data_IF_407425380869
#
_entry.id   IF_407425380869
#
_cell.length_a   1.000
_cell.length_b   1.000
_cell.length_c   1.000
_cell.angle_alpha   90.00
_cell.angle_beta   90.00
_cell.angle_gamma   90.00
#
_symmetry.space_group_name_H-M   'P 1'
#
loop_
_entity.id
_entity.type
_entity.pdbx_description
1 polymer ?
#
# COMPACT_ATOMS: atom_id res chain seq x y z
N UNK A 1 -14.64 -7.43 -16.41
CA UNK A 1 -13.29 -7.46 -16.38
C UNK A 1 -12.75 -8.37 -14.39
N UNK A 2 -11.80 -8.38 -14.75
CA UNK A 2 -11.73 -9.35 -13.43
C UNK A 2 -9.99 -8.96 -13.19
N UNK A 3 -10.08 -8.06 -11.61
CA UNK A 3 -8.44 -8.21 -11.12
C UNK A 3 -8.47 -8.80 -9.54
N UNK A 4 -6.83 -9.08 -9.03
CA UNK A 4 -7.54 -9.72 -8.09
C UNK A 4 -5.59 -8.88 -7.51
N UNK A 5 -5.46 -8.98 -5.53
CA UNK A 5 -4.66 -8.57 -5.04
C UNK A 5 -3.55 -9.97 -5.06
N UNK A 6 -2.16 -8.89 -5.35
CA UNK A 6 -0.90 -9.65 -5.06
C UNK A 6 -0.35 -9.08 -3.94
N UNK A 7 0.05 -8.33 -3.16
CA UNK A 7 0.44 -7.83 -2.00
C UNK A 7 -0.63 -6.68 -1.53
N UNK A 8 -0.18 -6.94 0.04
CA UNK A 8 -1.21 -5.80 0.89
C UNK A 8 0.15 -5.07 1.47
N UNK A 9 0.97 -5.71 1.44
CA UNK A 9 2.52 -4.53 2.32
C UNK A 9 3.84 -4.98 1.76
N UNK A 10 4.81 -4.38 2.29
CA UNK A 10 6.29 -4.89 2.51
C UNK A 10 6.69 -6.00 3.21
N UNK A 11 6.82 -6.85 2.29
CA UNK A 11 7.16 -8.42 3.22
C UNK A 11 6.10 -9.59 3.34
N UNK A 12 4.90 -9.07 2.74
CA UNK A 12 3.97 -10.41 2.15
C UNK A 12 4.11 -11.90 1.76
N UNK A 13 3.25 -12.34 2.25
CA UNK A 13 3.13 -13.45 1.40
C UNK A 13 2.62 -13.60 -0.61
N UNK A 14 3.52 -14.33 -1.45
CA UNK A 14 3.61 -14.15 -2.42
C UNK A 14 2.96 -15.47 -3.43
N UNK A 15 2.82 -16.73 -2.11
CA UNK A 15 1.97 -17.84 -2.82
C UNK A 15 0.67 -17.90 -2.91
N UNK A 16 -0.23 -16.82 -2.31
CA UNK A 16 -1.51 -16.62 -2.58
C UNK A 16 -1.87 -15.99 -3.83
N UNK A 17 -0.82 -14.76 -4.36
CA UNK A 17 -0.90 -14.08 -5.31
C UNK A 17 -0.89 -15.02 -6.58
N UNK A 18 0.39 -15.86 -6.29
CA UNK A 18 0.49 -16.86 -7.50
C UNK A 18 -0.57 -18.13 -8.13
N UNK A 19 -0.83 -18.17 -6.67
CA UNK A 19 -2.45 -19.00 -7.08
C UNK A 19 -3.60 -18.15 -7.56
N UNK A 20 -3.71 -17.03 -7.17
CA UNK A 20 -4.86 -15.91 -7.58
C UNK A 20 -4.42 -16.32 -9.33
N UNK A 21 -3.27 -15.75 -9.50
CA UNK A 21 -2.77 -15.17 -11.19
C UNK A 21 -3.13 -16.76 -12.14
N UNK A 22 -2.58 -18.19 -11.51
CA UNK A 22 -3.11 -19.35 -12.08
C UNK A 22 -4.34 -19.49 -11.71
N UNK A 23 -5.21 -19.49 -11.19
CA UNK A 23 -6.89 -20.06 -11.33
C UNK A 23 -7.89 -19.66 -10.72
N UNK A 24 -7.39 -17.56 -10.72
CA UNK A 24 -8.40 -16.70 -10.66
C UNK A 24 -9.15 -15.99 -11.85
N UNK A 25 -8.50 -16.39 -12.87
CA UNK A 25 -8.92 -15.77 -13.99
C UNK A 25 -8.68 -14.41 -14.46
N UNK A 26 -7.84 -13.97 -13.51
CA UNK A 26 -8.02 -12.19 -13.24
C UNK A 26 -7.23 -11.62 -14.61
N UNK A 27 -7.59 -10.66 -14.91
CA UNK A 27 -6.38 -9.69 -15.70
C UNK A 27 -5.18 -9.03 -15.50
N UNK A 28 -5.62 -8.64 -14.10
CA UNK A 28 -4.52 -7.87 -13.36
C UNK A 28 -4.57 -8.06 -12.03
N UNK A 29 -3.07 -8.24 -11.47
CA UNK A 29 -2.74 -8.48 -10.07
C UNK A 29 -2.09 -7.27 -9.65
N UNK A 30 -2.34 -6.97 -7.99
CA UNK A 30 -1.79 -5.70 -8.15
C UNK A 30 -0.78 -6.02 -6.66
N UNK A 31 0.23 -5.42 -6.42
CA UNK A 31 1.00 -5.55 -5.44
C UNK A 31 1.32 -4.51 -4.97
N UNK A 32 0.34 -4.38 -3.36
CA UNK A 32 0.81 -3.19 -2.64
C UNK A 32 2.20 -3.20 -1.62
N UNK A 33 2.91 -2.43 -1.52
CA UNK A 33 3.67 -2.53 -1.08
C UNK A 33 4.08 -1.58 -0.08
N UNK A 34 3.46 -0.30 0.28
CA UNK A 34 3.88 0.73 0.55
C UNK A 34 3.41 0.98 1.74
N UNK A 35 3.90 1.62 3.34
CA UNK A 35 2.45 2.07 3.88
C UNK A 35 3.82 3.41 4.28
N UNK A 36 3.36 4.32 4.68
CA UNK A 36 3.58 5.78 4.90
C UNK A 36 5.44 5.27 5.68
N UNK A 37 5.25 4.79 6.65
CA UNK A 37 6.85 4.40 7.01
C UNK A 37 7.56 4.06 6.06
N UNK A 38 7.15 3.31 5.21
CA UNK A 38 8.33 2.43 4.03
C UNK A 38 8.60 3.66 3.11
N UNK A 39 8.10 4.75 2.80
CA UNK A 39 9.07 5.79 1.91
C UNK A 39 9.85 6.06 2.08
N UNK A 40 9.56 6.82 3.90
CA UNK A 40 10.79 7.28 3.92
C UNK A 40 12.02 6.33 4.46
N UNK A 41 12.61 5.29 4.31
CA UNK A 41 13.08 4.08 5.00
C UNK A 41 13.92 3.87 3.31
N UNK A 42 12.82 4.17 2.42
CA UNK A 42 13.43 3.91 0.97
C UNK A 42 13.93 4.78 0.42
N UNK A 43 13.65 6.15 0.93
CA UNK A 43 14.27 7.42 0.57
C UNK A 43 15.43 7.60 1.12
N UNK A 44 15.81 7.57 2.65
CA UNK A 44 16.99 7.45 2.74
C UNK A 44 17.30 6.31 2.02
N UNK A 45 17.72 4.67 2.06
CA UNK A 45 18.51 3.67 1.57
C UNK A 45 18.84 4.48 0.10
N UNK A 46 17.71 5.53 -0.82
CA UNK A 46 18.34 5.87 -2.03
C UNK A 46 19.31 7.11 -1.84
N UNK A 47 19.30 7.81 -0.59
CA UNK A 47 20.25 8.87 -0.51
C UNK A 47 21.81 8.26 -0.24
N UNK A 48 21.61 6.96 0.02
CA UNK A 48 23.19 6.29 0.43
C UNK A 48 23.65 5.19 -0.52
N UNK A 49 22.65 4.80 -1.61
CA UNK A 49 23.30 4.32 -2.87
C UNK A 49 22.04 4.80 -3.77
N UNK A 50 22.32 5.14 -5.03
CA UNK A 50 21.47 5.90 -5.84
C UNK A 50 20.79 4.54 -7.01
N UNK A 51 21.49 3.66 -6.48
CA UNK A 51 20.77 2.29 -7.23
C UNK A 51 19.53 1.63 -6.14
N UNK A 52 19.44 2.48 -5.26
CA UNK A 52 18.41 1.41 -4.31
C UNK A 52 17.31 2.18 -3.89
N UNK A 53 16.35 2.38 -3.20
CA UNK A 53 14.92 3.26 -2.66
C UNK A 53 14.20 2.75 -3.34
N UNK A 54 13.60 1.53 -4.08
CA UNK A 54 12.67 0.51 -4.61
C UNK A 54 12.42 -0.29 -3.74
N UNK A 55 11.29 -1.04 -3.43
CA UNK A 55 10.72 -1.85 -2.34
C UNK A 55 11.83 -3.56 -2.61
N UNK A 56 12.93 -4.04 -1.86
CA UNK A 56 13.30 -5.11 -2.24
C UNK A 56 12.98 -6.31 -2.76
N UNK A 57 11.79 -6.43 -2.38
CA UNK A 57 11.29 -7.51 -2.16
C UNK A 57 10.22 -7.42 -3.80
N UNK A 58 10.18 -6.64 -4.90
CA UNK A 58 9.87 -6.44 -6.07
C UNK A 58 10.43 -7.95 -6.99
N UNK A 59 12.30 -7.83 -6.72
CA UNK A 59 12.51 -8.95 -7.07
C UNK A 59 11.75 -9.98 -7.09
N UNK A 60 11.92 -10.69 -5.72
CA UNK A 60 11.77 -11.86 -5.41
C UNK A 60 9.89 -12.48 -5.93
N UNK A 61 8.95 -11.26 -5.58
CA UNK A 61 7.67 -11.40 -6.20
C UNK A 61 8.01 -11.97 -7.50
N UNK A 62 8.34 -10.63 -8.57
CA UNK A 62 8.48 -10.80 -9.61
C UNK A 62 9.20 -12.67 -10.72
N UNK A 63 10.00 -12.96 -9.94
CA UNK A 63 10.45 -13.83 -9.88
C UNK A 63 9.89 -15.13 -9.87
N UNK A 64 8.78 -15.01 -9.09
CA UNK A 64 7.34 -16.33 -8.39
C UNK A 64 6.51 -16.02 -8.91
N UNK A 65 5.75 -14.74 -9.81
CA UNK A 65 4.90 -13.98 -10.37
C UNK A 65 4.50 -14.32 -11.71
N UNK A 66 5.58 -13.83 -12.27
CA UNK A 66 5.81 -13.25 -13.66
C UNK A 66 5.54 -14.21 -14.46
N UNK A 67 6.32 -15.55 -14.10
CA UNK A 67 6.10 -16.76 -14.98
C UNK A 67 4.78 -17.12 -15.14
N UNK A 68 3.86 -17.31 -13.78
CA UNK A 68 2.40 -16.99 -13.68
C UNK A 68 1.63 -16.07 -14.70
N UNK A 69 2.20 -15.06 -14.63
CA UNK A 69 1.23 -13.94 -14.93
C UNK A 69 1.47 -13.89 -16.57
N UNK A 70 2.91 -14.29 -17.31
CA UNK A 70 3.26 -14.58 -18.58
C UNK A 70 2.38 -15.65 -19.24
N UNK A 71 2.11 -16.58 -18.47
CA UNK A 71 1.45 -17.64 -19.00
C UNK A 71 -0.26 -17.68 -19.37
N UNK A 72 -0.92 -16.57 -18.56
CA UNK A 72 -1.92 -16.79 -18.45
C UNK A 72 -2.05 -15.00 -18.77
N UNK A 73 -1.29 -14.22 -19.48
CA UNK A 73 -1.80 -13.36 -20.01
C UNK A 73 -2.27 -12.22 -19.21
N UNK A 74 -1.57 -12.06 -17.51
CA UNK A 74 -2.17 -11.06 -16.65
C UNK A 74 -1.06 -10.16 -16.14
N UNK A 75 -1.59 -8.69 -16.35
CA UNK A 75 -1.11 -7.68 -15.86
C UNK A 75 -0.39 -7.46 -14.47
N UNK A 76 0.77 -7.06 -14.25
CA UNK A 76 1.08 -6.30 -13.26
C UNK A 76 1.26 -5.27 -12.40
N UNK A 77 0.40 -5.11 -11.55
CA UNK A 77 0.64 -3.57 -11.35
C UNK A 77 1.36 -3.06 -9.71
N UNK A 78 2.20 -2.65 -9.63
CA UNK A 78 2.87 -2.36 -8.48
C UNK A 78 3.47 -0.91 -7.70
N UNK A 79 3.45 -0.19 -6.81
CA UNK A 79 3.71 0.79 -5.78
C UNK A 79 5.32 0.21 -5.53
N UNK A 80 5.61 -0.84 -5.87
CA UNK A 80 7.42 -1.23 -5.22
C UNK A 80 8.24 -0.48 -5.49
N UNK A 81 7.73 0.78 -6.60
CA UNK A 81 8.98 1.36 -6.79
C UNK A 81 9.44 2.27 -5.83
N UNK A 82 8.34 2.11 -4.92
CA UNK A 82 9.00 3.59 -3.88
C UNK A 82 9.54 4.67 -4.17
N UNK A 83 10.93 5.35 -3.49
CA UNK A 83 11.59 6.18 -3.67
C UNK A 83 12.50 6.38 -4.68
N UNK A 84 12.23 5.33 -5.69
CA UNK A 84 13.07 4.87 -7.20
C UNK A 84 12.65 4.06 -8.46
N UNK A 85 11.78 4.33 -8.58
CA UNK A 85 10.86 3.67 -9.60
C UNK A 85 11.35 3.56 -10.80
N UNK A 86 12.98 4.03 -11.37
CA UNK A 86 13.37 3.96 -12.51
C UNK A 86 14.43 2.45 -12.11
N UNK A 87 15.26 2.44 -10.71
CA UNK A 87 16.18 1.53 -10.17
C UNK A 87 15.50 0.01 -10.17
N UNK A 88 14.02 0.57 -9.46
CA UNK A 88 12.80 -0.67 -9.71
C UNK A 88 12.40 -1.86 -11.36
N UNK A 89 12.46 -0.77 -12.26
CA UNK A 89 11.70 -1.02 -13.23
C UNK A 89 13.39 -2.07 -14.34
N UNK A 90 14.51 -0.97 -13.69
CA UNK A 90 15.82 -2.04 -14.28
C UNK A 90 15.93 -3.73 -13.43
N UNK A 91 16.05 -3.32 -11.89
CA UNK A 91 15.78 -5.12 -11.55
C UNK A 91 14.91 -5.75 -11.90
N UNK A 92 13.42 -5.22 -12.45
CA UNK A 92 12.15 -6.08 -13.18
C UNK A 92 12.39 -6.42 -14.29
N UNK A 93 13.35 -5.90 -15.32
CA UNK A 93 13.96 -6.20 -16.47
C UNK A 93 14.76 -7.40 -15.95
N UNK A 94 15.77 -7.10 -15.36
CA UNK A 94 17.02 -8.19 -15.54
C UNK A 94 16.24 -9.63 -14.87
N UNK A 95 15.06 -9.52 -13.94
CA UNK A 95 14.46 -10.36 -13.65
C UNK A 95 13.53 -10.81 -14.37
N UNK A 96 12.95 -10.47 -15.32
CA UNK A 96 12.65 -11.01 -16.78
C UNK A 96 13.05 -11.64 -17.46
N UNK A 97 14.23 -10.90 -17.63
CA UNK A 97 15.34 -11.47 -18.81
C UNK A 97 16.01 -13.16 -18.20
N UNK A 98 16.23 -12.78 -16.61
CA UNK A 98 16.59 -14.41 -15.97
C UNK A 98 15.45 -15.23 -16.31
N UNK A 99 13.96 -14.75 -15.86
CA UNK A 99 13.29 -15.80 -16.45
C UNK A 99 12.68 -16.71 -17.63
N UNK A 100 13.39 -15.81 -18.15
CA UNK A 100 13.39 -16.30 -19.77
C UNK A 100 12.31 -15.26 -20.75
N UNK A 101 11.64 -14.45 -20.21
CA UNK A 101 10.79 -13.55 -20.56
C UNK A 101 11.34 -12.18 -21.21
N UNK A 102 12.21 -12.00 -21.81
CA UNK A 102 13.27 -10.46 -21.88
C UNK A 102 12.31 -9.81 -23.21
N UNK A 103 11.04 -10.16 -23.68
CA UNK A 103 9.88 -9.04 -24.37
C UNK A 103 8.98 -8.64 -23.47
N UNK A 104 9.30 -8.83 -21.98
CA UNK A 104 7.96 -8.41 -21.22
C UNK A 104 8.60 -6.72 -20.85
N UNK A 105 7.31 -5.96 -21.21
CA UNK A 105 7.77 -4.57 -21.53
C UNK A 105 6.89 -3.93 -19.66
N UNK A 106 7.98 -3.33 -19.34
CA UNK A 106 7.94 -2.08 -17.84
C UNK A 106 7.94 -1.04 -18.33
N UNK A 107 6.37 -0.41 -17.69
CA UNK A 107 6.03 0.87 -17.52
C UNK A 107 6.16 1.20 -16.43
N UNK A 108 6.77 2.51 -15.70
CA UNK A 108 7.44 2.81 -14.73
C UNK A 108 7.07 4.75 -14.86
N UNK A 109 6.50 4.99 -13.49
CA UNK A 109 5.75 5.97 -12.85
C UNK A 109 6.36 6.81 -12.16
N UNK A 110 7.39 8.04 -12.34
CA UNK A 110 7.31 8.87 -11.66
C UNK A 110 6.63 10.01 -11.51
N UNK A 111 6.90 11.36 -10.63
CA UNK A 111 6.89 12.53 -10.12
C UNK A 111 5.54 12.90 -8.83
N UNK A 112 6.17 11.61 -8.25
CA UNK A 112 5.40 11.77 -6.75
C UNK A 112 6.53 12.05 -5.84
N UNK A 113 7.91 12.14 -6.16
CA UNK A 113 9.16 12.44 -5.52
C UNK A 113 8.92 14.14 -5.77
N UNK A 114 8.53 15.51 -4.58
CA UNK A 114 8.68 16.80 -4.48
C UNK A 114 9.90 17.50 -3.88
N UNK A 115 10.63 16.77 -3.39
CA UNK A 115 11.83 16.62 -2.60
C UNK A 115 12.75 18.12 -2.76
N UNK A 116 12.54 18.26 -4.03
CA UNK A 116 13.22 19.19 -4.73
C UNK A 116 12.57 20.06 -5.25
N UNK A 117 11.27 20.61 -4.61
CA UNK A 117 9.94 20.97 -5.48
C UNK A 117 8.82 22.33 -4.05
N UNK A 118 9.97 21.94 -2.64
CA UNK A 118 9.25 22.78 -1.50
C UNK A 118 8.82 24.34 -2.39
N UNK A 119 10.06 24.91 -2.63
CA UNK A 119 10.34 26.15 -2.46
C UNK A 119 9.35 26.61 -3.34
N UNK A 120 9.38 25.94 -4.65
CA UNK A 120 8.47 26.38 -5.44
C UNK A 120 7.04 25.97 -5.85
N UNK A 121 7.09 24.88 -4.95
CA UNK A 121 5.15 24.88 -4.80
C UNK A 121 4.79 26.33 -3.59
N UNK A 122 5.97 26.26 -2.62
CA UNK A 122 5.21 27.64 -1.81
C UNK A 122 4.90 28.91 -2.67
N UNK A 123 6.13 29.27 -3.00
CA UNK A 123 6.60 30.05 -3.92
C UNK A 123 5.05 30.67 -4.96
N UNK A 124 4.33 28.83 -5.32
CA UNK A 124 3.54 29.43 -6.28
C UNK A 124 1.85 29.55 -5.28
N UNK A 125 2.39 29.88 -4.32
CA UNK A 125 1.20 29.82 -3.33
C UNK A 125 0.46 28.81 -2.65
N UNK A 126 0.69 27.68 -3.24
CA UNK A 126 0.55 26.88 -1.97
C UNK A 126 0.66 26.19 -0.65
N UNK A 127 0.56 25.49 0.24
CA UNK A 127 1.15 25.60 1.79
C UNK A 127 0.94 24.15 2.48
N UNK A 128 2.20 23.51 3.11
CA UNK A 128 2.02 22.30 2.88
C UNK A 128 1.10 21.80 4.82
N UNK A 129 -0.34 22.25 4.72
CA UNK A 129 -0.98 22.24 5.93
C UNK A 129 -0.76 20.89 6.39
N UNK A 130 -0.48 20.83 7.82
CA UNK A 130 -1.08 19.58 8.35
C UNK A 130 -2.16 18.74 8.73
N UNK A 131 -2.46 17.86 8.33
CA UNK A 131 -4.07 17.33 8.59
C UNK A 131 -4.62 17.01 9.87
N UNK A 132 -3.41 16.70 10.96
CA UNK A 132 -4.10 16.67 12.14
C UNK A 132 -3.62 18.01 13.33
N UNK A 133 -2.60 18.31 13.26
CA UNK A 133 -1.73 19.40 13.98
C UNK A 133 -2.18 20.65 14.16
N UNK A 134 -3.02 20.90 12.64
CA UNK A 134 -3.66 22.39 12.78
C UNK A 134 -2.54 23.34 12.13
N UNK A 135 -1.20 22.85 12.35
CA UNK A 135 -0.01 23.67 11.26
C UNK A 135 0.07 23.99 10.12
N UNK A 136 -0.21 25.52 9.80
CA UNK A 136 -0.94 25.78 8.09
C UNK A 136 0.57 25.29 7.44
N UNK A 137 1.41 25.88 7.51
CA UNK A 137 2.70 25.22 6.88
C UNK A 137 3.81 24.30 7.79
N UNK A 138 5.08 24.04 6.98
CA UNK A 138 6.19 23.32 7.31
C UNK A 138 7.46 24.07 7.31
N UNK A 139 7.30 25.12 8.28
CA UNK A 139 8.28 26.16 8.87
C UNK A 139 8.79 25.84 9.82
N UNK A 140 8.07 24.90 10.91
CA UNK A 140 9.09 24.49 11.94
C UNK A 140 9.71 23.22 11.49
N UNK A 141 9.58 22.34 10.59
CA UNK A 141 10.47 21.55 10.33
C UNK A 141 11.53 21.42 9.36
N UNK A 142 11.41 23.32 8.26
CA UNK A 142 11.89 23.40 7.11
C UNK A 142 13.18 22.80 7.12
N UNK A 143 14.26 23.22 7.84
CA UNK A 143 15.67 23.09 7.40
C UNK A 143 16.15 21.58 7.97
N UNK A 144 14.76 20.49 8.26
CA UNK A 144 15.34 19.19 8.36
C UNK A 144 14.83 18.06 7.71
N UNK A 145 14.05 18.43 7.06
CA UNK A 145 12.82 18.00 5.31
C UNK A 145 14.10 17.25 4.77
N UNK A 146 13.51 15.92 4.95
CA UNK A 146 14.92 14.44 3.63
C UNK A 146 13.97 14.08 2.70
N UNK A 147 12.80 13.88 2.76
CA UNK A 147 11.72 13.24 1.71
C UNK A 147 10.32 13.94 1.96
N UNK A 148 10.19 14.20 0.51
CA UNK A 148 8.70 14.53 0.08
C UNK A 148 7.78 13.45 -1.34
N UNK A 149 6.83 13.45 -0.47
CA UNK A 149 6.13 12.48 -1.87
C UNK A 149 4.65 12.79 -1.90
N UNK A 150 4.35 13.02 -3.39
CA UNK A 150 3.04 12.96 -3.12
C UNK A 150 2.16 11.60 -3.22
N UNK A 151 0.79 12.04 -2.96
CA UNK A 151 0.21 10.42 -2.90
C UNK A 151 -0.42 10.73 -4.61
N UNK A 152 -0.17 9.85 -5.46
CA UNK A 152 -0.30 9.80 -6.87
C UNK A 152 -1.47 9.31 -7.19
N UNK A 153 -2.43 9.41 -8.32
CA UNK A 153 -3.82 8.60 -8.58
C UNK A 153 -3.26 7.49 -9.74
N UNK A 154 -4.49 7.09 -10.76
CA UNK A 154 -4.06 6.06 -11.67
C UNK A 154 -4.10 6.81 -13.20
N UNK A 155 -3.59 7.92 -13.32
CA UNK A 155 -2.85 8.71 -14.63
C UNK A 155 -1.95 7.98 -15.29
N UNK A 156 -0.74 7.82 -14.41
CA UNK A 156 0.33 6.66 -15.20
C UNK A 156 0.11 5.66 -15.49
N UNK A 157 -0.76 4.94 -14.61
CA UNK A 157 -0.90 3.37 -14.87
C UNK A 157 -1.66 3.49 -15.83
N UNK A 158 -2.64 3.77 -16.40
CA UNK A 158 -3.56 3.81 -17.29
C UNK A 158 -2.71 4.44 -18.74
N UNK A 159 -1.96 5.58 -18.66
CA UNK A 159 -0.54 5.23 -19.27
C UNK A 159 0.40 4.69 -19.72
N UNK A 160 0.54 3.58 -19.04
CA UNK A 160 1.42 2.47 -18.85
C UNK A 160 0.71 1.34 -19.39
N UNK A 161 -0.21 0.85 -19.12
CA UNK A 161 -1.27 0.21 -19.65
C UNK A 161 -1.61 0.15 -21.19
N UNK A 162 -1.78 1.49 -21.93
CA UNK A 162 -2.14 2.24 -23.23
C UNK A 162 -0.78 2.26 -23.75
N UNK A 163 0.38 1.54 -22.92
CA UNK A 163 1.82 1.73 -23.89
C UNK A 163 1.91 0.16 -24.12
N UNK A 164 0.59 -0.59 -23.81
CA UNK A 164 0.65 -2.45 -23.89
C UNK A 164 1.98 -2.45 -22.78
N UNK A 165 2.02 -1.89 -21.16
CA UNK A 165 2.89 -2.26 -20.39
C UNK A 165 2.37 -3.97 -19.88
N UNK A 166 3.31 -4.93 -19.78
CA UNK A 166 2.95 -5.94 -19.06
C UNK A 166 3.20 -6.19 -17.46
N UNK A 167 3.76 -5.26 -17.43
CA UNK A 167 4.51 -5.06 -16.15
C UNK A 167 4.65 -3.20 -15.31
N UNK A 168 3.25 -3.12 -14.28
CA UNK A 168 3.87 -1.44 -14.37
C UNK A 168 4.63 -1.04 -12.56
N UNK A 169 5.00 -0.34 -12.84
CA UNK A 169 5.88 0.18 -11.72
C UNK A 169 5.77 1.32 -11.56
N UNK A 170 5.29 2.03 -10.41
CA UNK A 170 5.17 3.48 -9.59
C UNK A 170 5.72 3.47 -8.25
N UNK A 171 5.98 4.49 -8.23
CA UNK A 171 6.58 5.33 -7.07
C UNK A 171 5.45 5.21 -5.66
N UNK A 172 5.18 6.65 -4.94
CA UNK A 172 3.92 6.87 -4.14
C UNK A 172 2.70 6.95 -4.92
N UNK A 173 2.71 5.74 -4.95
CA UNK A 173 0.59 5.51 -5.97
C UNK A 173 -0.18 5.14 -4.94
N UNK A 174 -1.36 6.19 -5.28
CA UNK A 174 -2.15 5.40 -4.10
C UNK A 174 -2.41 4.32 -4.17
N UNK A 175 -2.94 2.99 -3.03
CA UNK A 175 -3.22 1.63 -2.98
C UNK A 175 -3.83 1.01 -3.85
N UNK A 176 -5.44 1.71 -3.80
CA UNK A 176 -6.57 1.64 -4.69
C UNK A 176 -6.55 2.00 -5.86
N UNK A 177 -5.22 2.91 -6.16
CA UNK A 177 -5.47 3.57 -7.59
C UNK A 177 -4.64 2.24 -8.38
N UNK A 178 -3.68 1.16 -7.93
CA UNK A 178 -3.08 -0.31 -8.55
C UNK A 178 -4.67 -0.77 -9.04
N UNK A 179 -5.66 -0.71 -8.56
CA UNK A 179 -6.88 -1.60 -9.75
C UNK A 179 -7.95 -0.66 -9.81
N UNK A 180 -7.69 1.09 -9.47
CA UNK A 180 -8.52 1.62 -10.46
C UNK A 180 -8.13 1.93 -11.79
N UNK A 181 -6.56 2.20 -12.25
CA UNK A 181 -6.22 2.62 -13.18
C UNK A 181 -6.57 1.28 -14.59
N UNK A 182 -6.20 0.05 -13.94
CA UNK A 182 -6.71 -0.98 -14.92
C UNK A 182 -7.90 -1.05 -15.51
N UNK A 183 -9.34 -0.90 -14.28
CA UNK A 183 -10.22 -0.94 -14.27
C UNK A 183 -11.11 0.54 -15.31
N UNK A 184 -10.64 1.51 -14.92
CA UNK A 184 -10.99 2.65 -15.76
C UNK A 184 -10.19 2.29 -16.94
N UNK A 185 -8.78 1.86 -17.22
CA UNK A 185 -8.90 1.46 -18.92
C UNK A 185 -9.15 0.62 -19.40
N UNK A 186 -9.71 -0.33 -18.60
CA UNK A 186 -10.48 -1.67 -19.29
C UNK A 186 -11.97 -1.27 -19.71
N UNK A 187 -12.82 0.15 -19.15
CA UNK A 187 -13.85 0.40 -19.34
C UNK A 187 -13.82 1.66 -20.19
N UNK A 188 -12.63 2.14 -20.57
CA UNK A 188 -12.86 3.63 -20.93
C UNK A 188 -13.54 4.96 -20.25
N UNK A 189 -13.36 4.92 -18.88
CA UNK A 189 -14.07 5.96 -18.30
C UNK A 189 -12.80 6.87 -17.89
N UNK A 190 -13.28 7.96 -17.83
CA UNK A 190 -12.43 9.20 -17.47
C UNK A 190 -13.34 10.09 -16.60
N UNK A 191 -11.87 10.89 -15.66
CA UNK A 191 -12.48 11.59 -14.72
C UNK A 191 -13.70 12.53 -14.62
N UNK A 192 -13.93 13.17 -15.87
CA UNK A 192 -14.55 14.09 -15.77
C UNK A 192 -16.12 14.11 -16.06
N UNK A 193 -16.09 12.57 -16.76
CA UNK A 193 -17.25 12.08 -17.07
C UNK A 193 -18.00 10.96 -15.98
N UNK A 194 -17.19 9.89 -15.33
CA UNK A 194 -17.31 8.69 -14.62
C UNK A 194 -17.25 8.86 -13.03
N UNK A 195 -17.55 10.06 -12.45
CA UNK A 195 -16.65 10.45 -11.17
C UNK A 195 -17.43 9.13 -10.31
N UNK A 196 -18.61 8.75 -10.31
CA UNK A 196 -19.41 7.47 -9.33
C UNK A 196 -19.02 6.41 -9.85
N UNK A 197 -18.36 5.78 -11.32
CA UNK A 197 -17.64 4.77 -11.46
C UNK A 197 -16.67 4.89 -11.15
N UNK A 198 -15.93 5.96 -10.98
CA UNK A 198 -14.44 5.61 -10.33
C UNK A 198 -14.58 5.79 -8.86
N UNK A 199 -15.07 6.04 -8.13
CA UNK A 199 -15.95 6.10 -6.88
C UNK A 199 -15.72 4.35 -6.85
N UNK A 200 -16.85 3.58 -7.56
CA UNK A 200 -17.07 2.18 -7.74
C UNK A 200 -15.52 1.50 -7.69
N UNK A 201 -14.65 2.31 -8.50
CA UNK A 201 -13.55 1.53 -8.93
C UNK A 201 -12.13 1.32 -7.46
N UNK A 202 -12.32 2.71 -6.85
CA UNK A 202 -11.78 3.10 -5.95
C UNK A 202 -12.53 2.20 -4.47
N UNK A 203 -13.52 2.15 -3.88
CA UNK A 203 -14.02 1.55 -3.49
C UNK A 203 -13.79 -0.55 -3.82
N UNK A 204 -13.86 -0.91 -4.84
CA UNK A 204 -13.10 -2.15 -4.88
C UNK A 204 -11.66 -2.20 -4.87
N UNK A 205 -10.98 -0.95 -5.19
CA UNK A 205 -9.39 -0.55 -4.91
C UNK A 205 -9.60 -1.22 -3.39
N UNK A 206 -10.28 -0.28 -2.94
CA UNK A 206 -9.94 -0.62 -1.13
C UNK A 206 -10.33 -1.90 -1.08
N UNK A 207 -11.03 -2.63 -1.22
CA UNK A 207 -11.58 -3.83 -0.32
C UNK A 207 -10.58 -5.11 -1.05
N UNK A 208 -9.57 -4.80 -2.13
CA UNK A 208 -8.81 -5.50 -2.73
C UNK A 208 -7.01 -4.92 -2.05
N UNK A 209 -7.23 -3.92 -1.72
CA UNK A 209 -5.62 -3.47 -0.92
C UNK A 209 -5.82 -4.40 0.38
N UNK A 210 -4.45 -4.02 0.82
CA UNK A 210 -4.17 -5.33 1.81
C UNK A 210 -4.42 -6.50 1.92
N UNK A 211 -4.53 -6.92 0.58
CA UNK A 211 -4.86 -8.22 0.42
C UNK A 211 -5.55 -9.39 1.38
N UNK A 212 -5.29 -9.70 2.22
CA UNK A 212 -5.74 -10.99 3.03
C UNK A 212 -6.39 -10.50 4.28
N UNK A 213 -6.39 -8.86 4.16
CA UNK A 213 -7.66 -8.69 5.49
C UNK A 213 -8.94 -8.89 4.78
N UNK A 214 -9.38 -8.97 4.15
CA UNK A 214 -10.82 -8.83 3.39
C UNK A 214 -11.53 -10.70 3.41
N UNK A 215 -10.15 -10.88 3.37
CA UNK A 215 -10.23 -12.69 3.91
C UNK A 215 -10.23 -13.23 4.74
N UNK A 216 -10.19 -12.20 5.86
CA UNK A 216 -10.26 -13.24 7.48
C UNK A 216 -9.21 -12.65 7.55
N UNK A 217 -7.66 -11.96 7.57
CA UNK A 217 -6.86 -12.14 8.26
C UNK A 217 -6.24 -11.34 9.06
N UNK A 218 -7.27 -10.20 9.57
CA UNK A 218 -7.34 -9.18 10.78
C UNK A 218 -8.83 -9.18 10.64
N UNK A 219 -9.47 -10.41 10.58
CA UNK A 219 -11.30 -10.23 11.27
C UNK A 219 -11.25 -10.87 12.74
N UNK A 220 -12.57 -9.94 12.92
CA UNK A 220 -13.01 -10.37 14.39
C UNK A 220 -13.09 -12.05 14.39
N UNK A 221 -13.97 -12.00 13.23
CA UNK A 221 -14.43 -13.61 12.80
C UNK A 221 -13.71 -14.62 12.10
N UNK A 222 -12.07 -14.67 12.93
CA UNK A 222 -10.66 -15.45 12.93
C UNK A 222 -11.43 -16.75 12.92
N UNK A 223 -12.65 -17.09 13.91
CA UNK A 223 -13.15 -18.60 14.34
C UNK A 223 -13.75 -19.28 12.91
N UNK A 224 -14.48 -18.98 12.36
CA UNK A 224 -14.81 -19.26 11.12
C UNK A 224 -13.58 -19.32 9.66
N UNK A 225 -12.38 -19.04 10.30
CA UNK A 225 -11.05 -18.80 8.94
C UNK A 225 -11.20 -20.37 8.64
N UNK A 226 -11.09 -20.71 7.37
CA UNK A 226 -10.44 -22.21 7.45
C UNK A 226 -8.99 -22.05 6.96
N UNK A 227 -7.94 -22.86 7.38
CA UNK A 227 -6.91 -23.33 7.41
C UNK A 227 -6.31 -21.48 7.04
N UNK A 228 -5.98 -20.51 7.68
CA UNK A 228 -5.55 -19.53 8.19
C UNK A 228 -4.16 -19.10 7.88
N UNK A 229 -3.54 -19.91 7.61
CA UNK A 229 -2.13 -20.44 7.56
C UNK A 229 -1.80 -20.48 5.99
N UNK A 230 -2.72 -20.69 5.49
CA UNK A 230 -2.61 -20.68 3.75
C UNK A 230 -4.11 -19.34 3.11
N UNK A 231 -4.26 -18.27 3.53
CA UNK A 231 -4.89 -17.12 3.41
C UNK A 231 -5.24 -17.10 1.62
N UNK A 232 -6.29 -17.43 0.96
CA UNK A 232 -6.41 -17.15 -0.26
C UNK A 232 -6.53 -15.51 -0.11
N UNK A 233 -5.63 -14.95 -1.54
CA UNK A 233 -5.77 -13.15 -1.91
C UNK A 233 -6.81 -13.14 -2.25
N UNK A 234 -8.13 -11.52 -2.01
CA UNK A 234 -9.05 -11.52 -2.73
C UNK A 234 -8.66 -10.69 -3.81
N UNK A 235 -10.32 -11.06 -5.23
CA UNK A 235 -10.13 -10.62 -6.24
C UNK A 235 -11.43 -10.41 -6.72
N UNK A 236 -12.42 -8.82 -7.04
CA UNK A 236 -13.22 -8.91 -8.20
C UNK A 236 -13.18 -8.92 -9.36
N UNK A 237 -14.39 -9.32 -9.11
CA UNK A 237 -15.34 -9.15 -10.68
C UNK A 237 -16.60 -7.77 -11.15
N UNK A 238 -15.53 -7.05 -11.67
CA UNK A 238 -16.36 -5.69 -11.70
C UNK A 238 -16.83 -5.56 -13.35
N UNK A 239 -18.51 -5.37 -13.04
CA UNK A 239 -19.40 -4.80 -14.49
C UNK A 239 -19.03 -3.31 -14.83
N UNK A 240 -19.55 -3.26 -16.29
CA UNK A 240 -19.26 -1.71 -16.53
C UNK A 240 -20.14 -0.74 -15.82
N UNK A 241 -21.51 -1.40 -15.29
CA UNK A 241 -22.23 -0.79 -14.38
C UNK A 241 -22.09 0.18 -12.72
N UNK A 242 -20.98 -0.35 -12.62
CA UNK A 242 -19.81 -0.51 -11.28
C UNK A 242 -20.31 -1.26 -10.12
N UNK A 243 -21.14 -2.68 -10.36
CA UNK A 243 -21.21 -3.52 -9.74
C UNK A 243 -20.28 -4.27 -9.59
N UNK A 244 -20.01 -4.77 -8.53
CA UNK A 244 -18.96 -5.93 -8.34
C UNK A 244 -18.98 -7.37 -7.53
N UNK A 245 -18.23 -7.81 -7.80
CA UNK A 245 -18.35 -9.29 -6.95
C UNK A 245 -16.95 -9.95 -6.30
N UNK A 246 -16.86 -9.70 -5.23
CA UNK A 246 -15.65 -9.79 -4.59
C UNK A 246 -15.67 -11.28 -4.60
N UNK A 247 -14.99 -12.14 -4.62
CA UNK A 247 -14.39 -13.61 -4.59
C UNK A 247 -12.68 -13.99 -4.12
N UNK A 248 -12.62 -15.39 -3.48
CA UNK A 248 -11.08 -15.86 -3.42
C UNK A 248 -11.02 -16.69 -4.09
N UNK A 249 -10.12 -17.76 -4.58
CA UNK A 249 -10.00 -18.90 -5.35
C UNK A 249 -10.69 -19.57 -4.24
N UNK A 250 -11.24 -20.93 -5.15
CA UNK A 250 -12.16 -22.04 -4.44
C UNK A 250 -11.05 -22.89 -4.10
N UNK A 251 -11.21 -23.53 -2.39
CA UNK A 251 -10.42 -24.30 -1.67
C UNK A 251 -9.01 -23.16 -1.38
N UNK A 252 -9.10 -21.90 -1.42
CA UNK A 252 -8.20 -21.46 -0.45
C UNK A 252 -8.69 -21.06 1.20
N UNK A 253 -7.38 -20.80 1.95
CA UNK A 253 -7.83 -20.60 3.34
C UNK A 253 -8.34 -19.22 3.58
N UNK A 254 -8.69 -19.04 4.74
CA UNK A 254 -9.40 -17.29 4.89
C UNK A 254 -11.03 -18.03 5.33
N UNK A 255 -11.59 -16.89 5.14
CA UNK A 255 -13.04 -16.32 5.08
C UNK A 255 -13.46 -15.37 4.60
N UNK A 256 -14.47 -15.27 4.06
CA UNK A 256 -14.68 -13.88 2.66
C UNK A 256 -16.26 -13.92 3.40
N UNK A 257 -17.07 -13.11 4.16
CA UNK A 257 -18.28 -12.87 3.84
C UNK A 257 -18.51 -11.40 4.16
N UNK A 258 -19.99 -11.19 4.06
CA UNK A 258 -20.04 -9.93 4.26
C UNK A 258 -19.91 -8.61 5.20
N UNK A 259 -19.54 -9.79 6.59
CA UNK A 259 -18.63 -8.88 7.31
C UNK A 259 -16.94 -8.55 7.62
N UNK A 260 -16.15 -9.63 6.29
CA UNK A 260 -15.09 -9.63 6.62
C UNK A 260 -14.88 -8.86 5.70
N UNK A 261 -15.81 -8.26 4.91
CA UNK A 261 -15.94 -6.81 3.65
C UNK A 261 -16.13 -5.66 4.65
N UNK A 262 -17.18 -5.57 4.99
CA UNK A 262 -17.59 -4.35 6.19
C UNK A 262 -16.25 -4.11 7.18
N UNK A 263 -15.40 -5.14 7.83
CA UNK A 263 -14.56 -4.85 8.30
C UNK A 263 -13.69 -4.17 7.62
N UNK A 264 -13.11 -4.66 6.18
CA UNK A 264 -12.38 -3.83 5.87
C UNK A 264 -12.83 -2.88 4.92
N UNK A 265 -13.89 -2.71 4.96
CA UNK A 265 -14.53 -1.02 4.14
C UNK A 265 -14.29 0.28 5.27
N UNK A 266 -14.00 -0.32 6.10
CA UNK A 266 -14.02 0.51 7.32
C UNK A 266 -12.54 1.20 7.95
N UNK A 267 -11.89 -0.31 7.54
CA UNK A 267 -10.29 -0.19 7.84
C UNK A 267 -9.35 1.37 7.52
N UNK A 268 -8.45 2.59 8.10
CA UNK A 268 -8.30 2.82 7.48
C UNK A 268 -8.85 4.11 6.68
N UNK A 269 -9.88 4.41 7.36
CA UNK A 269 -11.07 5.30 6.48
C UNK A 269 -11.66 6.24 7.38
N UNK A 270 -11.14 7.65 7.54
CA UNK A 270 -11.21 8.39 8.32
C UNK A 270 -13.00 9.24 8.39
N UNK A 271 -13.07 9.19 7.04
CA UNK A 271 -14.60 9.44 7.11
C UNK A 271 -14.81 9.08 5.62
N UNK A 272 -16.31 8.08 6.20
CA UNK A 272 -16.54 7.20 5.06
C UNK A 272 -17.47 7.97 4.20
N UNK A 273 -18.20 9.38 4.40
CA UNK A 273 -18.83 9.44 3.28
C UNK A 273 -17.77 11.09 2.67
N UNK A 274 -16.66 10.74 2.91
CA UNK A 274 -15.65 11.93 2.15
C UNK A 274 -14.16 10.94 2.07
N UNK A 275 -14.17 10.02 1.64
CA UNK A 275 -12.85 9.46 1.94
C UNK A 275 -11.87 10.12 0.50
N UNK A 276 -11.01 10.69 0.97
CA UNK A 276 -10.68 11.47 -0.31
C UNK A 276 -9.39 10.43 -0.73
N UNK A 277 -9.52 10.43 -1.87
CA UNK A 277 -8.09 9.52 -3.02
C UNK A 277 -7.86 10.47 -3.86
N UNK A 278 -6.44 10.18 -4.64
CA UNK A 278 -5.94 10.77 -5.68
C UNK A 278 -7.03 11.14 -6.54
N UNK A 279 -7.65 10.30 -6.96
CA UNK A 279 -8.50 9.46 -8.21
C UNK A 279 -10.09 10.36 -7.83
N UNK A 280 -10.57 10.68 -6.93
CA UNK A 280 -11.93 10.99 -6.65
C UNK A 280 -12.00 11.56 -4.83
N UNK A 281 -13.70 11.24 -4.56
CA UNK A 281 -13.55 11.05 -3.15
C UNK A 281 -14.87 10.20 -3.29
N UNK A 282 -14.71 9.09 -2.16
CA UNK A 282 -15.73 8.29 -2.37
C UNK A 282 -16.20 8.04 -1.60
N UNK A 283 -18.26 7.61 -1.37
CA UNK A 283 -18.99 8.04 -0.36
C UNK A 283 -19.26 6.43 -0.12
N UNK A 284 -18.95 6.04 0.82
CA UNK A 284 -19.35 4.52 1.37
C UNK A 284 -20.65 4.41 1.69
N UNK A 285 -21.43 5.96 2.24
CA UNK A 285 -22.76 5.41 2.62
C UNK A 285 -23.95 5.12 1.70
N UNK A 286 -23.30 4.47 0.60
CA UNK A 286 -24.83 4.11 0.13
C UNK A 286 -24.55 2.64 -0.45
N UNK A 287 -23.14 2.40 -0.18
CA UNK A 287 -22.48 0.80 -0.37
C UNK A 287 -23.20 -0.40 0.36
N UNK A 288 -23.60 -1.13 -0.58
CA UNK A 288 -24.76 -2.22 0.13
C UNK A 288 -24.19 -3.47 -0.26
N UNK A 289 -23.66 -4.53 0.95
CA UNK A 289 -22.91 -5.57 0.88
C UNK A 289 -23.53 -6.96 0.92
N UNK A 290 -23.99 -7.66 0.15
CA UNK A 290 -24.74 -9.06 0.42
C UNK A 290 -23.50 -9.95 -0.41
N UNK A 291 -23.90 -11.00 0.59
CA UNK A 291 -23.48 -12.47 0.78
C UNK A 291 -23.96 -13.36 -0.65
N UNK A 292 -23.80 -13.75 -1.68
CA UNK A 292 -24.22 -14.30 -2.70
C UNK A 292 -24.02 -16.14 -2.69
N UNK A 293 -23.10 -16.51 -1.99
CA UNK A 293 -22.68 -18.19 -1.65
C UNK A 293 -21.40 -17.40 -1.04
N UNK A 294 -20.46 -19.01 -0.39
CA UNK A 294 -19.63 -19.35 0.33
C UNK A 294 -18.30 -18.32 -0.38
N UNK A 295 -17.71 -17.51 0.15
CA UNK A 295 -16.17 -16.93 -0.48
C UNK A 295 -16.81 -15.72 -1.69
N UNK A 296 -18.11 -15.80 -1.64
CA UNK A 296 -18.44 -14.76 -2.42
C UNK A 296 -19.68 -13.71 -2.02
N UNK A 297 -18.87 -12.08 -2.24
CA UNK A 297 -20.05 -10.93 -1.77
C UNK A 297 -19.71 -9.81 -2.80
N UNK A 298 -21.38 -9.26 -3.25
CA UNK A 298 -21.58 -8.92 -3.93
C UNK A 298 -21.59 -7.17 -3.43
N UNK A 299 -21.15 -6.03 -4.02
CA UNK A 299 -21.10 -4.96 -3.69
C UNK A 299 -21.62 -4.56 -4.91
N UNK A 300 -22.83 -3.71 -4.03
CA UNK A 300 -23.43 -2.51 -5.09
C UNK A 300 -23.86 -0.96 -4.36
N UNK A 301 -24.11 0.01 -5.08
CA UNK A 301 -24.53 1.36 -4.73
C UNK A 301 -23.08 1.65 -4.05
N UNK A 302 -21.75 1.72 -4.87
CA UNK A 302 -20.71 2.80 -4.69
C UNK A 302 -20.69 3.46 -5.28
N UNK A 303 -20.24 5.09 -4.92
CA UNK A 303 -20.56 6.47 -5.56
C UNK A 303 -19.17 6.88 -5.02
N UNK A 304 -18.91 8.34 -5.87
CA UNK A 304 -17.84 9.21 -5.65
C UNK A 304 -18.07 10.35 -6.53
N UNK A 305 -17.55 11.38 -6.03
CA UNK A 305 -16.81 12.93 -6.27
C UNK A 305 -16.07 12.81 -7.64
N UNK A 306 -15.67 14.09 -8.25
CA UNK A 306 -14.99 14.80 -8.88
C UNK A 306 -13.21 14.52 -7.95
N UNK A 307 -12.44 14.15 -8.62
CA UNK A 307 -10.97 14.19 -7.50
C UNK A 307 -11.03 15.52 -6.90
N UNK A 308 -10.49 15.67 -5.68
CA UNK A 308 -10.04 16.88 -5.10
C UNK A 308 -8.92 17.49 -6.03
N UNK A 309 -8.78 18.95 -5.86
CA UNK A 309 -8.05 19.68 -6.18
C UNK A 309 -6.87 19.71 -5.57
N UNK A 310 -6.69 18.91 -4.54
CA UNK A 310 -5.05 19.36 -4.06
C UNK A 310 -5.19 17.22 -3.34
N UNK A 311 -3.47 17.30 -3.51
CA UNK A 311 -3.15 15.59 -3.00
C UNK A 311 -2.54 15.59 -1.90
N UNK A 312 -2.26 14.53 -1.06
CA UNK A 312 -1.99 14.19 -0.03
C UNK A 312 -0.25 14.08 0.44
N UNK A 313 0.30 14.51 0.60
CA UNK A 313 1.65 15.21 0.71
C UNK A 313 2.23 14.45 1.77
N UNK A 314 3.13 13.06 1.95
CA UNK A 314 4.35 12.80 3.08
C UNK A 314 5.51 13.77 2.88
N UNK A 315 5.30 14.21 4.27
CA UNK A 315 7.18 14.96 4.39
C UNK A 315 7.49 13.97 5.85
N UNK A 316 8.48 13.57 5.21
CA UNK A 316 9.80 12.70 6.32
C UNK A 316 10.45 13.67 6.39
N UNK A 317 11.19 14.23 7.71
CA UNK A 317 11.71 15.18 8.34
C UNK A 317 13.04 14.83 9.24
N UNK A 318 13.65 14.82 9.63
CA UNK A 318 14.44 13.99 10.74
C UNK A 318 14.02 14.79 12.14
N UNK A 319 13.55 13.91 13.08
CA UNK A 319 12.95 14.13 14.16
C UNK A 319 13.76 12.62 14.96
N UNK A 320 13.77 13.60 16.47
CA UNK A 320 14.30 12.19 17.05
C UNK A 320 15.23 11.30 17.75
N UNK A 321 14.87 10.17 17.84
CA UNK A 321 15.70 9.11 18.16
C UNK A 321 15.81 7.89 17.40
N UNK A 322 16.96 7.65 16.90
CA UNK A 322 17.13 6.30 16.27
C UNK A 322 16.33 5.13 16.10
N UNK A 323 15.88 5.04 17.75
CA UNK A 323 15.58 3.70 18.63
C UNK A 323 14.83 4.00 19.85
N UNK A 324 13.56 3.39 19.58
CA UNK A 324 12.63 3.34 20.92
C UNK A 324 12.35 1.70 21.30
N UNK A 325 12.42 1.31 22.41
CA UNK A 325 12.41 -0.08 23.08
C UNK A 325 11.44 -0.26 24.28
N UNK A 326 10.84 -0.97 24.46
CA UNK A 326 9.59 -1.41 25.43
C UNK A 326 9.90 -2.83 26.14
N UNK A 327 10.30 -2.78 27.15
CA UNK A 327 9.91 -4.29 27.58
C UNK A 327 9.12 -4.43 28.89
N UNK A 328 8.10 -5.65 28.87
CA UNK A 328 7.22 -5.93 30.26
C UNK A 328 8.40 -6.64 31.12
N UNK A 329 7.88 -5.97 32.56
CA UNK A 329 8.61 -6.68 33.73
C UNK A 329 7.90 -6.82 34.37
N UNK A 330 8.26 -8.42 34.82
CA UNK A 330 6.84 -9.08 35.76
C UNK A 330 7.40 -9.55 36.89
N UNK A 331 6.66 -9.28 38.25
CA UNK A 331 6.72 -9.57 38.86
C UNK A 331 6.73 -10.87 39.63
N UNK A 332 7.69 -11.03 40.80
CA UNK A 332 8.49 -10.71 41.98
C UNK A 332 9.26 -9.54 41.42
N UNK A 333 9.97 -8.24 42.16
CA UNK A 333 10.75 -7.85 41.82
C UNK A 333 11.12 -6.38 40.99
N UNK A 334 9.56 -6.21 39.78
CA UNK A 334 9.89 -5.54 38.93
C UNK A 334 10.40 -4.11 38.80
N UNK A 335 10.56 -3.78 40.06
CA UNK A 335 11.20 -2.30 39.84
C UNK A 335 12.80 -2.74 39.49
N UNK A 336 13.58 -3.35 40.67
CA UNK A 336 14.77 -3.77 40.98
C UNK A 336 15.35 -4.78 39.18
N UNK A 337 14.17 -5.59 38.48
CA UNK A 337 14.74 -5.74 37.61
C UNK A 337 14.84 -5.07 36.27
N UNK A 338 13.93 -3.93 36.22
CA UNK A 338 13.57 -2.78 35.53
C UNK A 338 15.02 -1.97 35.69
N UNK A 339 15.60 -1.50 36.64
CA UNK A 339 16.92 -0.93 37.26
C UNK A 339 18.18 -1.92 35.99
N UNK A 340 17.83 -2.98 36.81
CA UNK A 340 19.19 -3.98 35.87
C UNK A 340 18.82 -3.83 34.39
N UNK A 341 17.78 -4.13 34.10
CA UNK A 341 17.35 -4.06 32.52
C UNK A 341 18.48 -2.83 31.94
N UNK A 342 17.75 -1.64 32.38
CA UNK A 342 18.43 -0.16 31.95
C UNK A 342 19.81 -0.29 32.09
N UNK A 343 20.64 -0.70 33.38
CA UNK A 343 21.87 -1.34 33.30
C UNK A 343 22.53 -1.80 31.84
N UNK A 344 22.31 -2.69 31.76
CA UNK A 344 22.10 -3.51 30.75
C UNK A 344 22.27 -3.29 29.34
N UNK A 345 20.90 -2.62 29.20
CA UNK A 345 21.00 -1.56 28.05
C UNK A 345 22.12 -0.37 28.14
N UNK A 346 22.26 0.19 28.92
CA UNK A 346 23.36 0.97 28.80
C UNK A 346 25.13 0.67 28.94
N UNK A 347 25.19 -0.24 29.53
CA UNK A 347 26.29 -1.54 29.40
C UNK A 347 26.79 -2.22 28.02
N UNK A 348 25.65 -2.45 26.71
CA UNK A 348 25.97 -3.19 26.11
C UNK A 348 26.40 -1.77 25.06
N UNK A 349 25.33 -0.55 24.94
CA UNK A 349 25.18 0.63 24.62
C UNK A 349 27.31 1.38 24.06
N UNK A 350 27.53 1.13 25.53
CA UNK A 350 28.92 1.03 25.69
C UNK A 350 29.86 0.24 25.18
N UNK A 351 29.78 -0.99 25.41
CA UNK A 351 29.99 -2.36 25.10
C UNK A 351 30.69 -2.15 23.37
N UNK A 352 29.10 -1.74 22.60
CA UNK A 352 29.24 -1.69 21.13
C UNK A 352 29.73 -0.52 20.19
N UNK A 353 30.36 0.78 21.46
CA UNK A 353 31.22 1.67 21.39
C UNK A 353 29.94 2.72 20.42
N UNK A 354 28.58 2.81 21.00
CA UNK A 354 27.72 3.51 20.58
C UNK A 354 27.74 5.04 21.23
N UNK A 355 27.76 5.83 20.74
CA UNK A 355 27.96 7.56 21.47
C UNK A 355 26.44 7.44 20.91
N UNK A 356 25.60 7.85 22.21
CA UNK A 356 24.04 8.27 21.23
C UNK A 356 24.20 9.96 21.72
N UNK A 357 23.75 10.65 20.83
CA UNK A 357 23.31 12.16 20.99
C UNK A 357 22.35 12.23 22.57
N UNK A 358 21.18 11.18 22.61
CA UNK A 358 20.80 11.67 23.79
C UNK A 358 20.00 10.20 23.61
N UNK A 359 20.00 10.22 25.29
CA UNK A 359 19.68 8.55 25.55
C UNK A 359 18.22 8.59 27.02
N UNK A 360 17.22 8.31 26.73
CA UNK A 360 15.86 7.86 27.85
C UNK A 360 15.50 7.15 28.16
N UNK A 361 15.68 7.07 29.46
CA UNK A 361 15.04 5.43 30.11
C UNK A 361 13.81 5.83 31.10
N UNK A 362 12.14 5.43 30.89
CA UNK A 362 11.39 5.63 31.54
C UNK A 362 10.71 4.18 32.01
N UNK A 363 10.30 4.05 33.65
CA UNK A 363 9.49 2.71 33.96
C UNK A 363 8.08 3.31 33.84
N UNK A 364 7.37 3.18 32.62
CA UNK A 364 5.77 3.39 32.13
C UNK A 364 4.93 2.80 33.35
N UNK A 365 4.92 3.60 34.18
CA UNK A 365 3.75 2.97 35.45
C UNK A 365 4.42 3.34 36.91
N UNK A 366 5.45 3.77 36.87
CA UNK A 366 6.29 3.85 38.21
C UNK A 366 6.64 5.81 38.04
N UNK A 367 7.54 5.88 36.81
CA UNK A 367 8.11 7.32 36.51
C UNK A 367 7.21 8.75 36.34
N UNK A 368 5.78 8.32 36.45
CA UNK A 368 4.63 9.24 36.04
C UNK A 368 4.75 10.57 37.01
#
# INVERSE_FOLDING_TARGET
VRIGAGAGYWGDMVDPAVELIEQGGVEFACFDLLAELTVALLTRAKMRDPGKGYVPDVEPILRQALPAARRNDVGIVTNGGGANPGAAALAAARVACDAGYPDTRIGTIEGDDLTGRIAEIRDSGWQFAHLESGEEDIDRIADRIVAVSAYTGSDGIIDALDGDADVVIGGRLADSALYCGPLMRHFGWIFERNPDLIGAALTVGHVLECAGIATGGMSSQWRLSRDPWRLGFPMAEMSADGTAVISKVPGSGGVLNEWTIKEHLLYEVHDPFCYLLPDGVVDMGGVEVKELGPDCVQLTGMTGRRRPDTLKVQIGYEDGYLAEGRTMIPWPDALEKADFCERLVRGRIKYLGVIPQEMRFDRVGWDA
#
